data_IF_904451003772
#
_entry.id   IF_904451003772
#
_cell.length_a   1.000
_cell.length_b   1.000
_cell.length_c   1.000
_cell.angle_alpha   90.00
_cell.angle_beta   90.00
_cell.angle_gamma   90.00
#
_symmetry.space_group_name_H-M   'P 1'
#
loop_
_entity.id
_entity.type
_entity.pdbx_description
1 polymer ?
#
# COMPACT_ATOMS: atom_id res chain seq x y z
N UNK A 1 -20.20 71.43 -56.96
CA UNK A 1 -19.68 71.90 -55.70
C UNK A 1 -19.78 70.32 -55.03
N UNK A 2 -18.21 70.29 -54.77
CA UNK A 2 -17.37 68.69 -54.62
C UNK A 2 -18.06 68.55 -52.37
N UNK A 3 -17.91 67.32 -52.45
CA UNK A 3 -18.98 67.57 -50.51
C UNK A 3 -17.44 66.42 -50.70
N UNK A 4 -16.36 67.12 -49.57
CA UNK A 4 -15.35 66.40 -49.35
C UNK A 4 -15.99 65.42 -47.91
N UNK A 5 -15.76 64.35 -48.16
CA UNK A 5 -16.28 63.24 -47.24
C UNK A 5 -15.04 62.51 -46.10
N UNK A 6 -14.98 63.06 -45.06
CA UNK A 6 -13.79 62.83 -44.19
C UNK A 6 -13.99 61.31 -43.71
N UNK A 7 -12.38 60.71 -43.97
CA UNK A 7 -12.71 59.24 -43.50
C UNK A 7 -11.93 59.27 -42.03
N UNK A 8 -12.14 58.76 -40.71
CA UNK A 8 -11.70 58.78 -39.61
C UNK A 8 -11.42 57.11 -39.25
N UNK A 9 -9.91 57.02 -39.82
CA UNK A 9 -9.55 55.69 -39.54
C UNK A 9 -9.92 55.48 -37.29
N UNK A 10 -10.66 54.07 -37.61
CA UNK A 10 -10.47 53.48 -36.24
C UNK A 10 -9.26 52.69 -35.89
N UNK A 11 -8.63 53.11 -35.06
CA UNK A 11 -7.61 52.29 -34.87
C UNK A 11 -7.74 51.18 -33.67
N UNK A 12 -7.66 49.70 -34.33
CA UNK A 12 -8.66 48.96 -33.66
C UNK A 12 -7.40 48.19 -33.34
N UNK A 13 -6.82 48.34 -32.02
CA UNK A 13 -6.56 47.92 -30.88
C UNK A 13 -6.90 46.37 -30.20
N UNK A 14 -5.53 45.43 -31.07
CA UNK A 14 -5.60 43.69 -30.95
C UNK A 14 -5.13 43.83 -29.67
N UNK A 15 -5.62 43.27 -28.18
CA UNK A 15 -5.20 43.02 -27.10
C UNK A 15 -4.85 41.42 -27.46
N UNK A 16 -3.61 41.19 -27.44
CA UNK A 16 -2.91 39.92 -27.27
C UNK A 16 -3.50 39.23 -26.47
N UNK A 17 -4.25 38.35 -26.00
CA UNK A 17 -4.03 37.50 -25.08
C UNK A 17 -3.45 36.30 -25.27
N UNK A 18 -2.65 36.58 -23.93
CA UNK A 18 -1.09 35.33 -24.06
C UNK A 18 -1.81 34.51 -23.63
N UNK A 19 -1.95 33.48 -23.92
CA UNK A 19 -2.30 31.74 -23.14
C UNK A 19 -1.68 31.86 -21.74
N UNK A 20 -2.67 32.26 -20.81
CA UNK A 20 -1.92 31.44 -19.55
C UNK A 20 -1.35 30.07 -19.66
N UNK A 21 -0.56 29.82 -19.76
CA UNK A 21 -0.02 28.46 -19.18
C UNK A 21 -0.45 28.00 -18.14
N UNK A 22 -1.32 26.98 -18.09
CA UNK A 22 -1.38 26.43 -16.77
C UNK A 22 0.30 25.49 -16.27
N UNK A 23 0.48 25.61 -15.25
CA UNK A 23 1.76 25.33 -14.57
C UNK A 23 1.01 23.81 -14.51
N UNK A 24 1.84 23.06 -15.25
CA UNK A 24 1.03 21.85 -14.47
C UNK A 24 1.57 21.50 -13.24
N UNK A 25 0.45 21.17 -12.61
CA UNK A 25 0.98 20.98 -10.48
C UNK A 25 1.79 19.84 -10.44
N UNK A 26 2.42 19.38 -9.95
CA UNK A 26 3.36 18.35 -9.84
C UNK A 26 4.24 18.44 -8.51
N UNK A 27 5.27 17.59 -8.42
CA UNK A 27 6.04 17.31 -7.31
C UNK A 27 7.44 18.50 -7.78
N UNK A 28 7.71 19.64 -7.26
CA UNK A 28 8.80 20.74 -7.82
C UNK A 28 9.90 20.44 -6.92
N UNK A 29 10.79 21.00 -7.55
CA UNK A 29 12.23 20.72 -6.70
C UNK A 29 12.86 19.53 -6.45
N UNK A 30 12.81 18.77 -7.55
CA UNK A 30 12.83 16.74 -7.60
C UNK A 30 14.05 16.74 -6.41
N UNK A 31 15.02 17.37 -6.59
CA UNK A 31 16.45 17.24 -6.27
C UNK A 31 16.90 17.47 -4.65
N UNK A 32 15.53 18.99 -4.61
CA UNK A 32 15.53 19.23 -2.74
C UNK A 32 14.64 18.28 -2.08
N UNK A 33 13.93 17.57 -2.76
CA UNK A 33 12.79 16.52 -2.20
C UNK A 33 13.61 14.88 -2.12
N UNK A 34 14.13 14.88 -2.85
CA UNK A 34 15.39 13.64 -3.30
C UNK A 34 16.64 13.71 -1.51
N UNK A 35 16.96 14.93 -1.53
CA UNK A 35 17.98 14.78 -0.93
C UNK A 35 17.62 14.86 0.30
N UNK A 36 15.88 15.70 0.99
CA UNK A 36 15.35 15.61 2.35
C UNK A 36 14.80 14.04 2.60
N UNK A 37 14.43 13.59 1.40
CA UNK A 37 14.25 12.15 1.97
C UNK A 37 15.48 11.18 1.83
N UNK A 38 16.79 11.57 1.49
CA UNK A 38 17.44 10.56 1.33
C UNK A 38 18.11 10.77 2.92
N UNK A 39 18.16 12.01 3.43
CA UNK A 39 18.30 12.87 5.28
C UNK A 39 17.54 11.95 6.11
N UNK A 40 16.40 11.86 5.73
CA UNK A 40 15.21 10.92 6.53
C UNK A 40 16.23 9.16 6.54
N UNK A 41 15.95 8.84 5.56
CA UNK A 41 16.61 7.34 5.34
C UNK A 41 17.97 7.44 6.08
N UNK A 42 18.60 8.18 6.03
CA UNK A 42 20.50 8.27 7.06
C UNK A 42 20.19 8.77 8.08
N UNK A 43 19.44 9.38 8.70
CA UNK A 43 19.19 9.33 10.06
C UNK A 43 18.55 7.99 11.06
N UNK A 44 17.96 7.23 10.41
CA UNK A 44 17.42 6.73 10.99
C UNK A 44 18.00 5.13 11.35
N UNK A 45 18.12 4.40 12.27
CA UNK A 45 18.96 3.32 12.93
C UNK A 45 18.08 1.75 12.04
N UNK A 46 18.44 1.87 11.35
CA UNK A 46 17.42 0.47 10.25
C UNK A 46 17.82 0.91 8.81
N UNK A 47 17.27 0.15 7.96
CA UNK A 47 16.85 0.20 6.34
C UNK A 47 15.69 0.95 6.15
N UNK A 48 16.27 2.10 5.37
CA UNK A 48 15.02 3.14 4.72
C UNK A 48 14.63 3.30 3.58
N UNK A 49 13.90 2.43 2.88
CA UNK A 49 13.25 2.79 1.86
C UNK A 49 12.40 3.81 1.27
N UNK A 50 12.39 4.57 0.63
CA UNK A 50 11.42 5.72 0.39
C UNK A 50 11.33 5.83 -1.28
N UNK A 51 10.47 5.89 -1.87
CA UNK A 51 9.92 6.19 -3.11
C UNK A 51 8.25 6.95 -3.49
N UNK A 52 8.55 8.23 -4.26
CA UNK A 52 7.60 8.81 -4.25
C UNK A 52 7.53 9.21 -6.00
N UNK A 53 6.29 8.97 -6.40
CA UNK A 53 6.06 9.11 -8.10
C UNK A 53 4.45 9.46 -8.16
N UNK A 54 4.46 11.03 -8.67
CA UNK A 54 3.39 11.94 -9.75
C UNK A 54 3.61 11.38 -11.29
N UNK A 55 2.87 12.27 -11.91
CA UNK A 55 2.95 12.10 -13.01
C UNK A 55 4.26 11.93 -14.07
N UNK A 56 4.95 12.44 -13.32
CA UNK A 56 6.33 13.49 -14.00
C UNK A 56 7.06 12.14 -13.90
N UNK A 57 7.75 11.63 -14.76
CA UNK A 57 8.83 10.60 -14.97
C UNK A 57 10.11 10.81 -14.53
N UNK A 58 11.39 10.57 -14.05
CA UNK A 58 11.48 9.12 -13.46
C UNK A 58 10.92 9.32 -11.75
N UNK A 59 10.29 8.14 -11.42
CA UNK A 59 10.21 8.29 -9.67
C UNK A 59 11.60 8.83 -9.23
N UNK A 60 11.13 9.48 -7.44
CA UNK A 60 12.44 9.95 -6.90
C UNK A 60 12.03 8.69 -5.87
N UNK A 61 13.44 8.23 -5.71
CA UNK A 61 13.63 7.08 -4.98
C UNK A 61 15.02 6.83 -4.13
N UNK A 62 14.75 6.81 -2.95
CA UNK A 62 16.00 6.54 -2.09
C UNK A 62 15.65 4.47 -1.30
N UNK A 63 16.92 4.09 -1.60
CA UNK A 63 17.13 2.91 -1.85
C UNK A 63 16.47 1.68 -1.99
N UNK A 64 15.71 2.50 -3.52
CA UNK A 64 14.29 2.22 -4.51
C UNK A 64 14.34 0.56 -5.07
N UNK A 65 15.88 0.06 -5.18
CA UNK A 65 15.81 -1.39 -5.41
C UNK A 65 15.87 -2.19 -4.66
N UNK A 66 15.81 -1.64 -3.16
CA UNK A 66 16.34 -2.94 -2.10
C UNK A 66 14.96 -3.75 -1.97
N UNK A 67 14.79 -4.75 -1.33
CA UNK A 67 13.98 -5.43 -0.87
C UNK A 67 13.46 -5.37 0.65
N UNK A 68 12.19 -5.13 0.46
CA UNK A 68 11.48 -5.15 1.79
C UNK A 68 10.14 -6.02 2.03
N UNK A 69 10.20 -6.86 3.02
CA UNK A 69 9.09 -7.31 3.30
C UNK A 69 7.67 -6.69 3.07
N UNK A 70 6.69 -7.32 2.56
CA UNK A 70 5.83 -6.45 2.45
C UNK A 70 5.05 -6.79 3.94
N UNK A 71 4.33 -7.79 4.40
CA UNK A 71 3.88 -7.99 5.49
C UNK A 71 2.16 -7.41 4.76
N UNK A 72 1.19 -7.20 6.20
CA UNK A 72 -0.08 -6.51 5.36
C UNK A 72 0.00 -5.57 4.20
N UNK A 73 1.03 -4.61 3.51
CA UNK A 73 1.07 -4.22 2.50
C UNK A 73 0.39 -5.31 1.64
N UNK A 74 0.93 -6.21 1.39
CA UNK A 74 0.49 -7.41 0.34
C UNK A 74 -0.91 -7.09 0.37
N UNK A 75 -1.95 -6.98 1.37
CA UNK A 75 -3.29 -6.54 1.15
C UNK A 75 -3.89 -5.98 -0.22
N UNK A 76 -3.17 -4.88 -0.34
CA UNK A 76 -3.75 -4.04 -1.61
C UNK A 76 -3.15 -4.58 -3.06
N UNK A 77 -2.15 -5.35 -3.07
CA UNK A 77 -1.91 -6.38 -4.13
C UNK A 77 -2.88 -7.26 -4.30
N UNK A 78 -3.13 -8.11 -3.44
CA UNK A 78 -4.04 -8.86 -2.81
C UNK A 78 -5.37 -8.59 -3.70
N UNK A 79 -6.11 -7.44 -3.58
CA UNK A 79 -7.19 -6.35 -3.38
C UNK A 79 -7.09 -6.17 -4.97
N UNK A 80 -6.33 -5.86 -5.68
CA UNK A 80 -6.03 -5.42 -6.74
C UNK A 80 -5.85 -6.26 -7.84
N UNK A 81 -5.64 -7.79 -7.16
CA UNK A 81 -6.06 -9.20 -7.91
C UNK A 81 -7.50 -9.60 -8.34
N UNK A 82 -8.06 -9.48 -6.86
CA UNK A 82 -9.63 -9.22 -6.84
C UNK A 82 -10.33 -8.38 -7.87
N UNK A 83 -9.78 -7.72 -7.90
CA UNK A 83 -10.40 -6.24 -8.66
C UNK A 83 -10.23 -6.78 -9.67
N UNK A 84 -9.17 -7.24 -10.74
CA UNK A 84 -8.71 -7.84 -11.93
C UNK A 84 -9.61 -9.06 -12.06
N UNK A 85 -10.24 -10.04 -11.28
CA UNK A 85 -10.78 -11.30 -11.33
C UNK A 85 -12.59 -10.74 -11.78
N UNK A 86 -12.91 -9.51 -11.09
CA UNK A 86 -14.02 -8.90 -11.69
C UNK A 86 -14.17 -8.01 -12.60
N UNK A 87 -13.44 -7.44 -12.77
CA UNK A 87 -13.21 -6.75 -14.40
C UNK A 87 -13.37 -8.02 -15.68
N UNK A 88 -12.44 -8.73 -15.66
CA UNK A 88 -12.21 -10.44 -16.51
C UNK A 88 -13.94 -10.68 -16.38
N UNK A 89 -14.17 -10.64 -15.27
CA UNK A 89 -16.46 -11.14 -14.86
C UNK A 89 -16.00 -12.73 -14.47
N UNK A 90 -15.09 -12.86 -14.47
CA UNK A 90 -14.53 -14.42 -13.28
C UNK A 90 -15.22 -14.39 -11.97
N UNK A 91 -15.33 -13.44 -11.29
CA UNK A 91 -16.09 -13.28 -9.99
C UNK A 91 -16.87 -11.90 -9.67
N UNK A 92 -17.71 -11.48 -8.83
CA UNK A 92 -18.14 -10.53 -8.84
C UNK A 92 -18.33 -10.07 -7.40
N UNK A 93 -18.38 -8.71 -6.71
CA UNK A 93 -18.10 -8.01 -5.24
C UNK A 93 -19.46 -9.01 -4.60
N UNK A 94 -20.08 -8.67 -5.29
CA UNK A 94 -21.18 -9.25 -4.97
C UNK A 94 -21.60 -10.73 -4.68
N UNK A 95 -20.80 -11.31 -5.07
CA UNK A 95 -20.79 -13.01 -5.08
C UNK A 95 -20.80 -13.21 -3.64
N UNK A 96 -21.62 -14.48 -2.65
CA UNK A 96 -21.52 -14.44 -1.48
C UNK A 96 -21.03 -15.66 -0.93
N UNK A 97 -20.16 -15.33 0.12
CA UNK A 97 -19.24 -16.54 0.94
C UNK A 97 -19.57 -16.61 2.49
N UNK A 98 -19.32 -17.97 2.92
CA UNK A 98 -19.85 -17.98 4.27
C UNK A 98 -18.38 -18.77 5.09
N UNK A 99 -17.87 -17.66 5.78
CA UNK A 99 -16.01 -17.71 6.46
C UNK A 99 -17.15 -18.53 7.46
N UNK A 100 -16.33 -19.53 7.88
CA UNK A 100 -15.97 -20.51 8.77
C UNK A 100 -14.60 -20.69 9.49
N UNK A 101 -14.99 -21.52 11.14
CA UNK A 101 -13.60 -21.71 11.67
C UNK A 101 -12.28 -22.20 11.06
N UNK A 102 -12.80 -22.90 9.88
CA UNK A 102 -11.51 -23.35 9.01
C UNK A 102 -10.97 -22.80 7.93
N UNK A 103 -11.67 -21.38 7.50
CA UNK A 103 -11.56 -20.44 6.85
C UNK A 103 -10.61 -19.53 7.55
N UNK A 104 -10.49 -19.52 8.51
CA UNK A 104 -9.68 -18.50 9.59
C UNK A 104 -8.28 -18.35 9.40
N UNK A 105 -7.64 -17.39 9.69
CA UNK A 105 -5.53 -17.08 9.45
C UNK A 105 -5.49 -16.97 10.64
N UNK A 106 -4.47 -16.07 11.31
CA UNK A 106 -3.69 -16.04 12.44
C UNK A 106 -3.42 -14.75 12.56
N UNK A 107 -3.49 -14.08 13.98
CA UNK A 107 -3.20 -12.73 15.06
C UNK A 107 -4.46 -11.46 14.13
N UNK A 108 -4.21 -11.10 13.63
CA UNK A 108 -5.16 -9.59 12.80
C UNK A 108 -6.15 -10.26 11.92
N UNK A 109 -7.16 -10.89 12.43
CA UNK A 109 -8.34 -10.98 11.90
C UNK A 109 -9.66 -10.96 12.41
N UNK A 110 -10.56 -9.74 12.74
CA UNK A 110 -11.85 -9.36 13.50
C UNK A 110 -12.50 -10.11 13.20
N UNK A 111 -12.51 -10.21 11.62
CA UNK A 111 -13.39 -11.86 11.40
C UNK A 111 -13.95 -12.88 12.55
N UNK A 112 -12.49 -13.37 12.76
CA UNK A 112 -12.66 -14.56 13.90
C UNK A 112 -13.73 -14.21 15.17
N UNK A 113 -13.27 -12.99 15.49
CA UNK A 113 -14.93 -12.54 16.92
C UNK A 113 -16.13 -12.84 16.88
N UNK A 114 -16.42 -12.58 15.15
CA UNK A 114 -17.64 -12.74 14.56
C UNK A 114 -17.83 -14.13 14.33
N UNK A 115 -16.93 -15.01 13.83
CA UNK A 115 -17.27 -16.83 13.93
C UNK A 115 -17.01 -17.52 15.36
N UNK A 116 -16.13 -16.61 16.17
CA UNK A 116 -16.44 -17.26 17.66
C UNK A 116 -17.62 -17.06 18.22
N UNK A 117 -18.32 -15.84 18.00
CA UNK A 117 -19.66 -15.32 17.83
C UNK A 117 -20.86 -16.60 17.52
N UNK A 118 -21.22 -16.73 16.52
CA UNK A 118 -21.75 -16.66 15.53
C UNK A 118 -21.77 -18.18 14.58
N UNK A 119 -20.74 -18.75 15.16
CA UNK A 119 -20.12 -19.55 14.31
C UNK A 119 -19.77 -20.02 13.16
N UNK A 120 -20.54 -18.80 12.32
CA UNK A 120 -20.12 -18.54 10.93
C UNK A 120 -20.14 -17.29 10.90
N UNK A 121 -19.56 -16.32 9.41
CA UNK A 121 -19.79 -15.38 8.77
C UNK A 121 -20.32 -15.11 7.53
N UNK A 122 -21.51 -14.66 7.09
CA UNK A 122 -22.01 -14.93 5.33
C UNK A 122 -21.66 -13.40 5.43
N UNK A 123 -21.02 -13.35 4.18
CA UNK A 123 -20.31 -12.23 3.31
C UNK A 123 -20.53 -12.17 2.31
N UNK A 124 -19.67 -10.92 1.54
CA UNK A 124 -19.25 -10.38 0.27
C UNK A 124 -18.16 -10.00 0.03
N UNK A 125 -18.02 -10.86 -1.66
CA UNK A 125 -16.29 -10.58 -1.48
C UNK A 125 -15.62 -8.82 -1.41
N UNK A 126 -16.72 -7.68 -1.98
CA UNK A 126 -16.32 -6.69 -1.71
C UNK A 126 -16.61 -5.90 -0.46
N UNK A 127 -17.13 -6.35 0.37
CA UNK A 127 -16.77 -6.53 2.29
C UNK A 127 -15.52 -7.51 2.58
N UNK A 128 -15.38 -8.37 1.98
CA UNK A 128 -13.69 -9.24 2.03
C UNK A 128 -12.60 -8.22 2.14
N UNK A 129 -12.74 -7.37 0.87
CA UNK A 129 -11.90 -6.72 0.23
C UNK A 129 -11.48 -5.72 1.17
N UNK A 130 -12.55 -4.83 1.72
CA UNK A 130 -12.57 -4.03 2.52
C UNK A 130 -12.55 -4.13 3.72
N UNK A 131 -12.80 -5.27 4.47
CA UNK A 131 -11.66 -5.73 5.92
C UNK A 131 -10.64 -6.10 5.55
N UNK A 132 -10.40 -6.60 4.62
CA UNK A 132 -8.41 -7.07 4.19
C UNK A 132 -7.66 -5.73 4.11
N UNK A 133 -8.44 -4.43 3.63
CA UNK A 133 -7.64 -3.20 2.94
C UNK A 133 -7.41 -2.66 4.58
N UNK A 134 -9.13 -1.87 5.12
CA UNK A 134 -8.87 -0.98 5.92
C UNK A 134 -8.81 -1.71 7.71
N UNK A 135 -9.03 -2.69 7.86
CA UNK A 135 -9.15 -3.26 9.28
C UNK A 135 -7.65 -4.22 9.22
N UNK A 136 -6.84 -4.84 7.91
CA UNK A 136 -5.94 -5.42 7.72
C UNK A 136 -6.11 -7.08 7.83
N UNK A 137 -7.66 -7.09 7.99
CA UNK A 137 -8.23 -8.52 8.37
C UNK A 137 -7.06 -9.37 7.37
N UNK A 138 -6.76 -10.64 7.89
CA UNK A 138 -6.05 -11.90 7.91
C UNK A 138 -7.09 -13.22 7.46
N UNK A 139 -7.57 -13.30 7.91
CA UNK A 139 -8.54 -14.48 7.65
C UNK A 139 -9.49 -13.53 6.26
N UNK A 140 -9.64 -12.64 6.20
CA UNK A 140 -10.41 -11.86 5.17
C UNK A 140 -9.33 -11.98 3.63
N UNK A 141 -8.13 -11.72 3.96
CA UNK A 141 -6.89 -11.88 2.79
C UNK A 141 -7.04 -13.30 2.35
N UNK A 142 -6.52 -14.38 3.29
CA UNK A 142 -6.48 -16.02 3.11
C UNK A 142 -7.87 -16.52 2.34
N UNK A 143 -8.95 -15.80 2.95
CA UNK A 143 -9.81 -16.25 1.48
C UNK A 143 -9.94 -15.41 0.56
N UNK A 144 -9.53 -14.57 -0.06
CA UNK A 144 -9.86 -13.86 -0.94
C UNK A 144 -8.25 -14.42 -1.84
N UNK A 145 -7.46 -14.78 -0.98
CA UNK A 145 -6.19 -15.45 -1.44
C UNK A 145 -6.88 -17.04 -2.18
N UNK A 146 -7.66 -17.75 -2.04
CA UNK A 146 -7.95 -18.88 -2.17
C UNK A 146 -9.01 -18.87 -2.85
N UNK A 147 -9.66 -18.08 -2.86
CA UNK A 147 -10.97 -17.81 -3.89
C UNK A 147 -10.56 -17.33 -5.42
N UNK A 148 -9.23 -16.65 -5.70
CA UNK A 148 -8.32 -16.64 -6.78
C UNK A 148 -7.94 -17.82 -7.13
N UNK A 149 -7.68 -18.81 -6.32
CA UNK A 149 -7.01 -20.20 -6.78
C UNK A 149 -5.39 -19.96 -6.21
N UNK A 150 -5.37 -19.63 -5.34
CA UNK A 150 -4.12 -19.22 -4.38
C UNK A 150 -3.01 -18.29 -4.79
N UNK A 151 -1.89 -18.07 -3.83
CA UNK A 151 -0.61 -17.08 -4.37
C UNK A 151 -0.10 -17.10 -5.60
N UNK A 152 -0.25 -18.22 -6.23
CA UNK A 152 0.25 -18.15 -7.44
C UNK A 152 -0.87 -16.89 -8.53
N UNK A 153 -2.30 -16.66 -8.37
CA UNK A 153 -2.96 -16.47 -8.98
C UNK A 153 -2.68 -14.57 -8.84
N UNK A 154 -2.41 -14.33 -7.66
CA UNK A 154 -1.73 -13.17 -7.12
C UNK A 154 -1.13 -12.83 -7.50
N UNK A 155 0.28 -13.26 -7.73
CA UNK A 155 1.25 -13.82 -8.74
C UNK A 155 1.89 -13.16 -10.38
N UNK A 156 0.74 -13.96 -10.68
CA UNK A 156 0.28 -13.87 -12.06
C UNK A 156 -0.06 -13.01 -12.37
N UNK A 157 -1.36 -11.94 -11.74
CA UNK A 157 -1.51 -10.78 -11.45
C UNK A 157 -0.47 -9.50 -11.68
N UNK A 158 0.31 -9.61 -11.40
CA UNK A 158 1.61 -8.92 -10.96
C UNK A 158 2.39 -9.08 -12.31
N UNK A 159 2.91 -10.39 -12.54
CA UNK A 159 3.76 -11.01 -13.56
C UNK A 159 2.99 -10.08 -15.35
N UNK A 160 1.53 -10.62 -15.47
CA UNK A 160 0.90 -10.18 -16.58
C UNK A 160 1.04 -8.47 -16.50
N UNK A 161 0.99 -7.53 -14.96
CA UNK A 161 1.55 -6.24 -15.28
C UNK A 161 3.13 -6.21 -15.38
N UNK A 162 3.68 -6.90 -15.68
CA UNK A 162 5.19 -6.73 -15.58
C UNK A 162 6.04 -6.03 -14.35
N UNK A 163 5.59 -6.24 -13.38
CA UNK A 163 5.67 -5.80 -11.98
C UNK A 163 6.49 -6.67 -10.93
N UNK A 164 7.62 -6.77 -11.65
CA UNK A 164 8.53 -8.19 -11.17
C UNK A 164 9.26 -8.23 -9.43
N UNK A 165 9.65 -7.36 -9.37
CA UNK A 165 9.86 -6.46 -8.32
C UNK A 165 9.27 -6.78 -6.88
N UNK A 166 7.78 -7.00 -7.19
CA UNK A 166 6.90 -7.38 -6.36
C UNK A 166 6.56 -8.96 -5.89
N UNK A 167 6.67 -9.59 -5.24
CA UNK A 167 6.48 -10.90 -4.68
C UNK A 167 5.34 -11.30 -3.72
N UNK A 168 4.42 -11.88 -4.62
CA UNK A 168 3.41 -12.92 -3.03
C UNK A 168 3.62 -14.25 -3.81
N UNK A 169 4.51 -14.60 -2.39
CA UNK A 169 4.67 -16.31 -2.02
C UNK A 169 3.50 -17.22 -1.44
N UNK A 170 3.43 -16.46 -0.25
CA UNK A 170 2.67 -16.85 0.95
C UNK A 170 1.66 -16.21 1.36
N UNK A 171 0.34 -16.81 1.99
CA UNK A 171 -0.66 -16.53 2.68
C UNK A 171 -0.20 -15.81 3.96
N UNK A 172 -0.91 -15.21 4.33
CA UNK A 172 -0.92 -14.10 5.84
C UNK A 172 -0.66 -15.43 6.90
N UNK A 173 -0.99 -16.61 6.95
CA UNK A 173 -1.23 -17.90 7.83
C UNK A 173 -0.21 -18.62 7.72
N UNK A 174 0.58 -18.38 7.00
CA UNK A 174 1.99 -19.31 6.31
C UNK A 174 3.13 -18.05 6.64
N UNK A 175 3.16 -16.83 6.33
CA UNK A 175 4.27 -15.91 6.39
C UNK A 175 4.27 -15.75 8.27
N UNK A 176 3.17 -15.82 9.00
CA UNK A 176 3.40 -15.19 10.29
C UNK A 176 3.71 -16.34 10.94
N UNK A 177 3.26 -17.80 10.44
CA UNK A 177 3.94 -18.83 11.39
C UNK A 177 4.96 -19.37 11.30
N UNK A 178 5.47 -19.11 10.09
CA UNK A 178 6.39 -19.02 10.01
C UNK A 178 7.74 -17.91 10.39
N UNK A 179 7.57 -16.98 10.79
CA UNK A 179 8.10 -15.67 11.47
C UNK A 179 8.32 -16.11 12.73
N UNK A 180 7.18 -16.95 13.30
CA UNK A 180 7.56 -17.09 14.86
C UNK A 180 8.03 -18.98 15.19
N UNK A 181 8.10 -19.23 14.21
CA UNK A 181 9.42 -20.92 13.97
C UNK A 181 8.52 -21.79 13.73
N UNK A 182 7.36 -21.57 13.35
CA UNK A 182 6.06 -22.59 13.30
C UNK A 182 5.97 -23.05 11.35
N UNK A 183 5.54 -24.12 11.38
CA UNK A 183 4.95 -24.62 10.04
C UNK A 183 3.40 -24.58 10.26
N UNK A 184 2.71 -23.67 9.31
CA UNK A 184 0.95 -23.46 9.61
C UNK A 184 0.85 -25.03 9.70
N UNK A 185 0.05 -25.44 10.35
CA UNK A 185 -1.62 -26.34 10.22
C UNK A 185 -2.46 -25.66 10.60
N UNK A 186 -3.86 -26.17 9.95
CA UNK A 186 -5.13 -25.95 10.42
C UNK A 186 -5.34 -25.72 11.99
N UNK A 187 -4.47 -26.66 12.70
CA UNK A 187 -5.06 -26.66 14.24
C UNK A 187 -4.80 -25.25 14.72
N UNK A 188 -4.33 -24.24 13.91
CA UNK A 188 -3.67 -22.79 14.44
C UNK A 188 -5.07 -22.15 14.49
N UNK A 189 -6.13 -22.42 13.86
CA UNK A 189 -7.97 -21.67 13.77
C UNK A 189 -7.87 -21.38 14.93
N UNK A 190 -7.51 -22.24 15.74
CA UNK A 190 -7.50 -22.33 17.30
C UNK A 190 -6.68 -21.55 18.09
N UNK A 191 -7.34 -20.17 18.38
CA UNK A 191 -6.00 -19.24 18.88
C UNK A 191 -5.07 -19.87 20.30
N UNK A 192 -5.88 -21.25 21.33
CA UNK A 192 -4.92 -21.70 22.26
C UNK A 192 -3.97 -22.62 21.77
N UNK A 193 -4.32 -23.19 20.59
CA UNK A 193 -3.30 -24.02 19.45
C UNK A 193 -2.60 -23.30 19.60
N UNK A 194 -2.27 -22.40 18.52
CA UNK A 194 -1.41 -21.22 17.83
C UNK A 194 -0.82 -20.69 19.19
N UNK A 195 -0.99 -20.38 20.56
CA UNK A 195 -0.52 -19.65 21.51
C UNK A 195 0.57 -20.77 22.23
N UNK A 196 -0.18 -21.96 22.36
CA UNK A 196 0.86 -22.98 23.05
C UNK A 196 1.90 -23.74 22.11
N UNK A 197 1.78 -23.66 20.97
CA UNK A 197 2.66 -24.29 19.90
C UNK A 197 3.73 -22.85 20.32
N UNK A 198 3.48 -21.53 19.79
CA UNK A 198 4.17 -20.53 19.96
C UNK A 198 5.51 -21.18 21.33
N UNK A 199 4.86 -20.65 22.79
CA UNK A 199 5.43 -21.05 23.62
C UNK A 199 6.47 -22.30 24.12
N UNK A 200 5.97 -23.57 22.96
CA UNK A 200 6.86 -24.73 22.98
C UNK A 200 7.99 -24.48 22.16
N UNK A 201 7.79 -23.03 21.19
CA UNK A 201 8.92 -22.86 19.90
C UNK A 201 10.55 -22.26 21.29
N UNK A 202 11.11 -23.14 20.96
CA UNK A 202 12.59 -23.29 21.49
C UNK A 202 12.65 -21.14 21.20
N UNK A 203 13.64 -20.92 21.91
CA UNK A 203 13.89 -19.33 21.65
C UNK A 203 15.09 -19.10 20.48
N UNK A 204 15.93 -19.87 20.81
CA UNK A 204 16.87 -20.20 19.34
C UNK A 204 16.13 -20.75 17.95
N UNK A 205 15.27 -21.24 18.11
CA UNK A 205 14.42 -21.21 16.80
C UNK A 205 13.65 -20.35 16.66
N UNK A 206 12.97 -19.69 17.29
CA UNK A 206 12.39 -18.20 17.15
C UNK A 206 12.98 -17.11 16.65
N UNK A 207 14.62 -17.52 16.87
CA UNK A 207 15.62 -16.45 16.77
C UNK A 207 15.74 -16.70 15.79
N UNK A 208 15.99 -17.86 14.96
CA UNK A 208 16.47 -18.37 13.97
C UNK A 208 15.55 -17.91 12.56
N UNK A 209 14.13 -17.99 12.78
CA UNK A 209 13.49 -18.06 12.09
C UNK A 209 12.86 -16.17 11.95
N UNK A 210 13.38 -15.42 12.79
CA UNK A 210 12.98 -14.14 12.62
C UNK A 210 14.32 -13.55 11.70
N UNK A 211 15.41 -14.38 11.69
CA UNK A 211 16.66 -13.78 10.67
C UNK A 211 16.66 -14.49 9.45
N UNK A 212 15.96 -15.75 9.60
CA UNK A 212 15.64 -16.18 8.11
C UNK A 212 14.76 -15.04 7.27
N UNK A 213 13.38 -14.78 7.92
CA UNK A 213 12.64 -13.81 7.75
C UNK A 213 12.92 -12.66 7.13
N UNK A 214 14.30 -11.91 7.87
CA UNK A 214 14.81 -10.51 7.67
C UNK A 214 15.62 -10.08 6.28
N UNK A 215 15.97 -11.84 5.66
CA UNK A 215 16.45 -12.31 4.08
C UNK A 215 15.77 -12.79 3.70
N UNK A 216 14.58 -13.40 3.61
CA UNK A 216 13.91 -13.92 2.74
C UNK A 216 13.32 -12.99 1.88
N UNK A 217 13.64 -13.65 0.54
CA UNK A 217 13.05 -12.94 -0.93
C UNK A 217 11.72 -12.87 -1.12
N UNK A 218 10.65 -13.45 -0.63
CA UNK A 218 9.49 -13.92 -0.52
C UNK A 218 9.00 -13.16 0.09
N UNK A 219 7.29 -12.92 -0.87
CA UNK A 219 6.59 -11.72 -0.22
C UNK A 219 7.32 -10.20 0.36
N UNK A 220 8.15 -10.00 -0.56
CA UNK A 220 9.11 -8.32 -0.79
C UNK A 220 8.75 -7.53 -2.04
N UNK A 221 8.93 -6.23 -1.91
CA UNK A 221 9.00 -5.19 -2.98
C UNK A 221 9.75 -4.76 -2.66
N UNK A 222 10.47 -4.36 -4.28
CA UNK A 222 11.29 -3.12 -3.93
C UNK A 222 10.62 -1.52 -4.22
N UNK A 223 10.78 -0.27 -3.20
CA UNK A 223 9.90 0.24 -3.05
C UNK A 223 9.66 1.38 -4.59
N UNK A 224 10.63 0.83 -5.91
CA UNK A 224 10.44 1.71 -6.81
C UNK A 224 9.12 1.41 -7.53
N UNK A 225 8.83 -0.32 -7.77
CA UNK A 225 8.36 -0.72 -8.09
C UNK A 225 6.86 -0.80 -7.59
N UNK A 226 7.26 -0.54 -5.98
CA UNK A 226 5.42 -0.45 -5.14
C UNK A 226 4.85 1.16 -5.34
N UNK A 227 5.55 1.86 -5.72
CA UNK A 227 5.34 3.61 -6.62
C UNK A 227 4.65 3.22 -7.80
N UNK A 228 5.46 2.37 -8.30
CA UNK A 228 4.63 1.89 -9.81
C UNK A 228 3.20 1.22 -10.33
N UNK A 229 2.90 0.34 -8.97
CA UNK A 229 2.11 -0.67 -8.97
C UNK A 229 0.86 0.54 -7.99
N UNK A 230 1.14 1.38 -7.27
CA UNK A 230 0.36 2.52 -7.02
C UNK A 230 -0.28 3.69 -7.99
N UNK A 231 0.76 4.04 -8.84
CA UNK A 231 0.74 4.98 -9.56
C UNK A 231 0.02 4.62 -10.45
N UNK A 232 -0.21 3.41 -11.20
CA UNK A 232 -0.63 2.74 -12.07
C UNK A 232 -2.02 2.24 -11.70
N UNK A 233 -2.50 1.56 -10.58
CA UNK A 233 -3.61 1.86 -9.55
C UNK A 233 -4.64 2.81 -9.84
N UNK A 234 -3.73 4.14 -9.56
CA UNK A 234 -4.38 5.11 -9.34
C UNK A 234 -5.10 5.99 -10.57
N UNK A 235 -4.34 5.88 -11.47
CA UNK A 235 -4.05 6.16 -13.32
C UNK A 235 -5.20 5.48 -14.12
N UNK A 236 -5.50 4.24 -13.09
CA UNK A 236 -6.77 3.62 -14.02
C UNK A 236 -5.98 2.39 -15.45
N UNK A 237 -4.23 2.59 -15.32
CA UNK A 237 -3.58 1.25 -16.13
C UNK A 237 -3.50 -0.02 -15.48
N UNK A 238 -4.11 -0.25 -14.34
CA UNK A 238 -4.18 -1.81 -13.67
C UNK A 238 -5.60 -2.45 -13.71
N UNK A 239 -6.30 -1.48 -13.32
CA UNK A 239 -8.16 -1.94 -13.46
C UNK A 239 -8.81 -0.73 -14.56
N UNK A 240 -10.15 -0.93 -14.62
CA UNK A 240 -11.53 -1.16 -14.87
C UNK A 240 -11.57 0.78 -14.12
N UNK A 241 -12.49 1.51 -14.13
CA UNK A 241 -12.63 2.84 -13.63
C UNK A 241 -13.29 2.62 -12.73
N UNK A 242 -14.10 1.81 -12.68
CA UNK A 242 -14.58 0.98 -11.58
C UNK A 242 -14.21 0.50 -10.30
N UNK A 243 -13.93 -0.27 -10.86
CA UNK A 243 -12.60 -1.32 -9.87
C UNK A 243 -11.69 -0.35 -9.55
N UNK A 244 -10.48 0.67 -10.36
CA UNK A 244 -9.97 1.83 -9.65
C UNK A 244 -10.89 2.26 -8.61
N UNK A 245 -11.58 2.70 -9.02
CA UNK A 245 -12.46 3.76 -7.98
C UNK A 245 -13.02 2.93 -6.93
N UNK A 246 -13.67 1.92 -6.52
CA UNK A 246 -13.59 1.23 -5.35
C UNK A 246 -12.33 0.86 -4.68
N UNK A 247 -11.48 0.47 -5.34
CA UNK A 247 -10.22 0.05 -4.53
C UNK A 247 -9.41 1.33 -4.05
N UNK A 248 -9.80 2.47 -4.67
CA UNK A 248 -9.04 4.07 -3.91
C UNK A 248 -9.61 4.18 -2.35
N UNK A 249 -11.31 4.31 -2.68
CA UNK A 249 -12.54 4.87 -1.66
C UNK A 249 -12.29 3.47 -0.46
N UNK A 250 -11.68 2.51 -1.31
CA UNK A 250 -11.61 1.36 0.28
C UNK A 250 -10.45 1.58 0.97
N UNK A 251 -8.88 2.41 0.06
CA UNK A 251 -7.84 2.46 0.80
C UNK A 251 -7.99 3.92 1.35
N UNK A 252 -8.80 4.62 1.03
CA UNK A 252 -9.13 5.48 1.92
C UNK A 252 -9.46 5.33 3.40
N UNK A 253 -10.25 4.58 3.43
CA UNK A 253 -11.14 4.43 4.92
C UNK A 253 -10.30 3.47 5.23
N UNK A 254 -8.92 3.24 5.15
CA UNK A 254 -7.97 2.20 6.20
C UNK A 254 -7.88 3.50 7.31
N UNK A 255 -8.01 2.64 8.67
CA UNK A 255 -7.93 2.78 10.02
C UNK A 255 -6.58 2.63 10.96
N UNK A 256 -5.59 1.63 10.43
CA UNK A 256 -4.40 0.81 10.88
C UNK A 256 -3.79 2.23 10.74
N UNK A 257 -2.51 2.89 12.07
CA UNK A 257 -1.65 3.36 12.40
C UNK A 257 -2.09 4.62 11.64
N UNK A 258 -3.03 5.13 11.49
CA UNK A 258 -3.18 6.86 11.49
C UNK A 258 -1.54 7.63 11.58
N UNK A 259 -0.55 7.18 12.56
CA UNK A 259 0.60 7.85 13.38
C UNK A 259 1.83 7.61 12.01
N UNK A 260 1.18 6.74 10.90
CA UNK A 260 2.35 6.71 9.67
C UNK A 260 2.19 8.07 8.51
N UNK A 261 2.04 7.50 7.51
CA UNK A 261 1.67 8.79 6.10
C UNK A 261 0.83 9.34 6.06
N UNK A 262 -0.52 8.73 6.80
CA UNK A 262 -1.27 9.95 6.91
C UNK A 262 -0.94 10.72 8.26
N UNK A 263 -0.31 10.75 9.11
CA UNK A 263 0.40 11.73 10.25
C UNK A 263 0.92 13.10 9.35
N UNK A 264 1.38 12.68 8.15
CA UNK A 264 2.33 13.81 7.44
C UNK A 264 1.28 14.60 6.26
N UNK A 265 0.00 13.95 5.77
CA UNK A 265 -0.76 14.73 5.56
C UNK A 265 -1.41 15.87 5.68
N UNK A 266 -1.06 16.85 5.47
CA UNK A 266 -1.87 17.91 5.59
C UNK A 266 -3.33 18.46 5.41
N UNK A 267 -3.94 19.66 5.38
CA UNK A 267 -5.25 19.55 5.76
C UNK A 267 -5.42 19.93 4.02
N UNK A 268 -6.42 19.38 3.40
CA UNK A 268 -7.24 19.52 1.97
C UNK A 268 -6.73 18.14 1.10
N UNK A 269 -5.61 17.79 1.60
CA UNK A 269 -5.29 16.84 1.07
C UNK A 269 -5.85 15.30 1.48
N UNK A 270 -6.15 14.12 0.60
CA UNK A 270 -6.21 12.74 1.45
C UNK A 270 -5.63 12.03 0.89
N UNK A 271 -5.70 10.64 1.54
CA UNK A 271 -4.75 9.63 1.46
C UNK A 271 -5.43 8.04 1.64
N UNK A 272 -5.41 7.39 0.36
CA UNK A 272 -5.59 5.89 0.49
C UNK A 272 -4.39 5.13 0.80
N UNK A 273 -4.49 4.63 2.02
CA UNK A 273 -3.21 3.49 2.48
C UNK A 273 -3.32 2.15 2.72
N UNK A 274 -2.43 1.20 2.60
CA UNK A 274 -1.59 0.25 3.27
C UNK A 274 -0.80 -0.05 4.06
N UNK A 275 -1.30 -0.30 5.37
CA UNK A 275 0.12 -0.57 6.48
C UNK A 275 0.73 -2.12 5.91
N UNK A 276 1.82 -2.30 6.59
CA UNK A 276 2.53 -3.52 7.31
C UNK A 276 3.32 -3.51 8.43
N UNK A 277 3.01 -4.33 8.88
CA UNK A 277 4.03 -4.27 10.12
C UNK A 277 4.79 -5.55 10.72
N UNK A 278 5.82 -6.06 10.84
CA UNK A 278 6.12 -7.44 12.11
C UNK A 278 6.75 -7.29 13.48
N UNK A 279 6.89 -8.30 13.85
CA UNK A 279 7.29 -8.19 15.50
C UNK A 279 8.76 -7.61 15.24
N UNK A 280 8.89 -7.38 16.23
CA UNK A 280 10.42 -6.78 17.15
C UNK A 280 10.85 -7.95 17.92
N UNK A 281 12.23 -8.42 17.74
CA UNK A 281 12.86 -9.16 18.24
C UNK A 281 14.49 -8.43 18.54
N UNK A 282 14.73 -8.55 20.10
CA UNK A 282 16.16 -8.84 20.18
C UNK A 282 16.62 -7.14 20.07
N UNK A 283 15.37 -6.37 20.27
CA UNK A 283 15.57 -5.09 19.88
C UNK A 283 15.89 -4.73 18.45
N UNK A 284 15.55 -5.06 17.56
CA UNK A 284 15.50 -5.20 16.40
C UNK A 284 13.93 -5.07 15.60
N UNK A 285 13.17 -4.48 14.91
CA UNK A 285 11.90 -4.42 14.34
C UNK A 285 12.02 -4.82 12.71
N UNK A 286 11.27 -5.63 12.35
CA UNK A 286 11.45 -6.60 10.97
C UNK A 286 11.42 -5.52 10.16
N UNK A 287 9.84 -5.16 10.02
CA UNK A 287 9.63 -3.86 9.07
C UNK A 287 8.65 -3.15 9.57
N UNK A 288 8.17 -1.83 9.30
CA UNK A 288 7.34 -0.98 9.94
C UNK A 288 6.79 -0.05 8.33
N UNK A 289 5.87 -0.44 8.16
CA UNK A 289 5.75 -0.02 6.32
C UNK A 289 4.59 0.59 6.58
N UNK A 290 4.42 1.53 5.30
CA UNK A 290 3.36 2.76 4.66
C UNK A 290 3.23 2.70 3.54
N UNK A 291 2.56 2.39 2.50
CA UNK A 291 2.48 2.75 1.21
C UNK A 291 0.98 3.55 0.97
N UNK A 292 0.79 4.42 -0.14
CA UNK A 292 -0.29 4.85 -0.93
C UNK A 292 -0.73 5.83 -1.54
N UNK A 293 -1.70 6.20 -1.70
CA UNK A 293 -1.84 7.56 -3.03
C UNK A 293 -2.31 8.63 -2.34
N UNK A 294 -1.77 9.58 -2.25
CA UNK A 294 -2.03 10.70 -1.57
C UNK A 294 -2.80 11.51 -2.54
N UNK A 295 -4.07 12.25 -2.53
CA UNK A 295 -4.50 13.44 -3.82
C UNK A 295 -4.34 14.78 -3.01
N UNK A 296 -4.16 15.47 -4.31
CA UNK A 296 -3.90 16.71 -3.55
C UNK A 296 -5.32 17.55 -3.87
N UNK A 297 -5.20 18.76 -3.19
CA UNK A 297 -6.59 19.32 -3.75
C UNK A 297 -6.73 19.75 -5.01
N UNK A 298 -5.75 19.64 -6.18
CA UNK A 298 -6.87 20.33 -7.44
C UNK A 298 -7.29 18.55 -7.96
N UNK A 299 -6.77 17.58 -7.21
CA UNK A 299 -7.01 16.28 -7.91
C UNK A 299 -6.09 15.40 -8.11
N UNK A 300 -5.09 15.50 -8.09
CA UNK A 300 -4.00 14.79 -8.41
C UNK A 300 -3.06 14.02 -7.82
N UNK A 301 -2.64 12.27 -7.87
CA UNK A 301 -2.78 11.82 -7.69
C UNK A 301 -1.12 11.65 -7.32
N UNK A 302 -0.53 11.35 -6.04
CA UNK A 302 1.31 11.15 -6.38
C UNK A 302 0.83 9.50 -5.30
N UNK A 303 1.71 8.83 -5.94
CA UNK A 303 2.14 7.74 -5.25
C UNK A 303 3.17 7.69 -4.50
N UNK A 304 3.26 6.83 -3.06
CA UNK A 304 4.38 6.99 -1.90
C UNK A 304 4.65 5.34 -1.52
N UNK A 305 5.55 5.12 -1.23
CA UNK A 305 6.13 3.73 -0.50
C UNK A 305 7.16 4.04 0.56
N UNK A 306 7.12 3.87 1.78
CA UNK A 306 7.81 4.13 2.44
C UNK A 306 8.06 3.07 3.53
N UNK A 307 8.89 2.21 3.11
CA UNK A 307 9.35 1.07 3.79
C UNK A 307 10.30 1.10 5.13
N UNK A 308 10.49 1.04 5.99
CA UNK A 308 11.45 1.19 7.49
C UNK A 308 11.61 -0.95 7.85
N UNK A 309 12.78 -0.95 7.82
CA UNK A 309 12.96 -2.13 7.85
C UNK A 309 14.59 -2.06 8.88
N UNK A 310 14.85 -3.57 9.82
CA UNK A 310 15.49 -3.81 10.84
C UNK A 310 16.14 -2.85 11.62
N UNK A 311 15.01 -2.07 11.70
CA UNK A 311 15.16 -1.09 12.82
C UNK A 311 15.32 -1.08 14.45
N UNK A 312 16.47 -0.16 14.73
CA UNK A 312 16.20 -0.07 16.63
C UNK A 312 15.75 0.69 16.93
N UNK A 313 15.24 1.24 16.10
CA UNK A 313 14.19 2.62 16.78
C UNK A 313 13.19 2.09 17.34
N UNK A 314 12.66 2.85 18.50
CA UNK A 314 11.02 3.11 18.80
C UNK A 314 10.03 2.93 18.15
N UNK A 315 8.72 2.19 18.29
CA UNK A 315 7.56 2.35 17.47
C UNK A 315 7.05 3.53 17.34
N UNK A 316 7.40 4.51 17.57
CA UNK A 316 7.02 5.99 17.52
C UNK A 316 8.08 6.48 16.58
N UNK A 317 9.14 6.44 16.70
CA UNK A 317 10.35 6.92 15.80
C UNK A 317 10.11 6.47 14.29
N UNK A 318 9.71 5.25 14.64
CA UNK A 318 9.56 4.00 13.30
C UNK A 318 8.51 5.03 12.39
N UNK A 319 7.32 5.14 13.18
CA UNK A 319 6.73 5.77 12.72
C UNK A 319 6.13 7.13 12.21
N UNK A 320 6.94 8.17 12.89
CA UNK A 320 7.51 9.34 12.58
C UNK A 320 8.53 9.26 11.35
N UNK A 321 9.49 8.55 11.30
CA UNK A 321 10.11 8.42 9.83
C UNK A 321 9.29 8.42 8.65
N UNK A 322 8.36 7.77 8.87
CA UNK A 322 7.14 7.46 7.79
C UNK A 322 6.10 8.56 7.47
N UNK A 323 6.04 9.11 8.41
CA UNK A 323 5.17 10.38 8.30
C UNK A 323 5.83 11.65 8.06
N UNK A 324 7.37 11.96 8.11
CA UNK A 324 8.11 12.83 7.77
C UNK A 324 8.19 12.83 6.10
N UNK A 325 8.31 11.50 6.14
CA UNK A 325 7.83 11.56 4.16
C UNK A 325 7.19 11.81 3.65
N UNK A 326 5.57 11.77 4.01
CA UNK A 326 4.46 12.25 3.50
C UNK A 326 4.87 13.87 3.70
N UNK A 327 5.26 14.24 4.63
CA UNK A 327 4.68 15.87 4.77
C UNK A 327 6.16 16.46 4.06
N UNK A 328 7.32 15.50 3.41
CA UNK A 328 8.27 16.76 2.31
C UNK A 328 7.99 16.23 1.33
N UNK A 329 6.75 15.22 1.00
CA UNK A 329 6.56 15.27 -0.12
C UNK A 329 5.10 15.89 -0.51
N UNK A 330 4.17 16.10 0.12
CA UNK A 330 3.43 17.14 0.11
C UNK A 330 3.25 18.75 0.48
N UNK A 331 4.67 18.89 1.06
CA UNK A 331 4.89 20.00 1.25
C UNK A 331 6.09 20.59 -0.40
N UNK A 332 6.48 19.71 -1.00
CA UNK A 332 7.29 19.47 -1.76
C UNK A 332 5.99 19.69 -3.74
N UNK A 333 4.87 19.56 -3.62
CA UNK A 333 4.04 19.96 -4.34
C UNK A 333 3.24 21.42 -4.54
N UNK A 334 3.54 21.44 -5.86
CA UNK A 334 3.11 23.07 -6.44
C UNK A 334 2.20 23.04 -7.38
#
# INVERSE_FOLDING_TARGET
MPKIVSLTAALAVFASLVPTQLIASGLSDRDRLRSELTALANAHPGRVGICVRDEASPAICVNGEQRFSLQSVMKVVVAAAVMQAVDDRRIALGDRLTIRRGDLSVNIQPIADIVAERGSFETSIGDLVSRAVVESDSAATDVLISHLGGTKAVQAFLDEAGLQGIRIDRTERELQTETDGLTWTPEFVFPERLEQARKEVADARRQAAFEAYLKDPRDTATPIEMVGFLHRLATGQLLSASSTAHLLEVMNRTVTFPDRLRAGVPSGWTIGHKTGTSQTRNGINGVTNDVGILTAPDGTHVAVAAFVAESRAGKDERAATIAAAARAITAAYK
#
